data_IF_856596592653
#
_entry.id   IF_856596592653
#
_cell.length_a   1.000
_cell.length_b   1.000
_cell.length_c   1.000
_cell.angle_alpha   90.00
_cell.angle_beta   90.00
_cell.angle_gamma   90.00
#
_symmetry.space_group_name_H-M   'P 1'
#
loop_
_entity.id
_entity.type
_entity.pdbx_description
1 polymer ?
#
# COMPACT_ATOMS: atom_id res chain seq x y z
N UNK A 1 -1.73 -17.16 -2.64
CA UNK A 1 -1.26 -17.12 -1.24
C UNK A 1 -1.05 -15.90 -0.80
N UNK A 2 -0.79 -15.96 0.64
CA UNK A 2 0.18 -14.10 0.95
C UNK A 2 1.76 -14.67 1.54
N UNK A 3 2.31 -14.54 1.08
CA UNK A 3 4.06 -14.48 1.55
C UNK A 3 4.86 -13.23 1.46
N UNK A 4 5.85 -13.41 2.58
CA UNK A 4 6.62 -12.25 2.80
C UNK A 4 7.90 -12.15 1.57
N UNK A 5 7.43 -10.77 1.13
CA UNK A 5 8.25 -10.64 -0.20
C UNK A 5 10.01 -10.48 0.46
N UNK A 6 10.95 -10.99 -0.28
CA UNK A 6 12.27 -10.55 -0.27
C UNK A 6 13.01 -9.54 -1.38
N UNK A 7 13.97 -9.23 -1.35
CA UNK A 7 14.78 -8.41 -1.90
C UNK A 7 14.54 -9.05 -3.89
N UNK A 8 14.65 -10.54 -3.78
CA UNK A 8 14.29 -11.05 -5.49
C UNK A 8 12.91 -10.62 -5.78
N UNK A 9 12.40 -10.12 -4.88
CA UNK A 9 10.81 -10.18 -5.54
C UNK A 9 10.92 -8.07 -6.18
N UNK A 10 12.04 -7.41 -5.72
CA UNK A 10 11.82 -5.92 -5.85
C UNK A 10 11.46 -5.36 -7.01
N UNK A 11 11.82 -6.23 -8.09
CA UNK A 11 11.40 -5.53 -9.72
C UNK A 11 10.09 -5.81 -9.87
N UNK A 12 9.43 -7.19 -9.50
CA UNK A 12 7.63 -7.06 -9.19
C UNK A 12 7.01 -6.36 -8.69
N UNK A 13 7.16 -6.05 -7.48
CA UNK A 13 7.08 -5.46 -6.48
C UNK A 13 6.74 -3.91 -6.82
N UNK A 14 7.99 -3.27 -7.49
CA UNK A 14 7.87 -2.03 -8.10
C UNK A 14 6.95 -1.50 -9.13
N UNK A 15 6.98 -2.85 -10.32
CA UNK A 15 6.13 -2.94 -10.97
C UNK A 15 4.63 -3.20 -10.87
N UNK A 16 4.21 -3.76 -9.76
CA UNK A 16 2.62 -3.53 -9.77
C UNK A 16 2.37 -2.40 -8.37
N UNK A 17 3.24 -1.95 -7.76
CA UNK A 17 2.93 -0.84 -7.21
C UNK A 17 2.96 0.58 -8.27
N UNK A 18 3.89 0.54 -9.89
CA UNK A 18 3.68 1.62 -10.01
C UNK A 18 2.24 1.65 -11.29
N UNK A 19 1.95 0.19 -11.58
CA UNK A 19 0.64 0.06 -11.91
C UNK A 19 -0.33 0.68 -11.00
N UNK A 20 -0.67 0.26 -10.24
CA UNK A 20 -1.59 0.63 -8.84
C UNK A 20 -1.49 2.14 -8.76
N UNK A 21 -0.63 3.05 -8.60
CA UNK A 21 -0.73 4.16 -8.68
C UNK A 21 -1.22 4.86 -9.42
N UNK A 22 -1.02 4.59 -10.61
CA UNK A 22 -1.17 5.47 -11.82
C UNK A 22 -2.63 5.97 -11.69
N UNK A 23 -4.01 5.28 -10.98
CA UNK A 23 -5.20 5.88 -10.86
C UNK A 23 -5.15 6.74 -10.05
N UNK A 24 -4.48 6.64 -9.04
CA UNK A 24 -4.29 8.09 -8.18
C UNK A 24 -3.64 9.46 -8.43
N UNK A 25 -3.02 8.45 -9.30
CA UNK A 25 -1.97 10.24 -9.93
C UNK A 25 -2.72 11.23 -11.35
N UNK A 26 -3.95 10.35 -10.84
CA UNK A 26 -5.12 11.02 -12.43
C UNK A 26 -5.59 12.11 -11.02
N UNK A 27 -5.68 11.95 -9.70
CA UNK A 27 -6.80 12.48 -8.41
C UNK A 27 -6.17 13.50 -7.98
N UNK A 28 -4.30 13.44 -8.05
CA UNK A 28 -3.96 14.10 -6.95
C UNK A 28 -2.68 14.70 -8.06
N UNK A 29 -1.55 14.22 -7.94
CA UNK A 29 -0.67 14.81 -8.87
C UNK A 29 0.24 13.47 -9.60
N UNK A 30 1.30 13.80 -10.48
CA UNK A 30 1.74 12.91 -11.49
C UNK A 30 2.75 12.76 -11.11
N UNK A 31 3.32 13.00 -9.72
CA UNK A 31 4.57 12.63 -9.33
C UNK A 31 4.82 12.24 -7.32
N UNK A 32 3.54 11.16 -7.46
CA UNK A 32 3.57 10.65 -5.76
C UNK A 32 4.70 10.13 -5.76
N UNK A 33 4.77 9.74 -5.10
CA UNK A 33 6.18 9.17 -3.87
C UNK A 33 6.12 7.59 -4.57
N UNK A 34 5.34 6.61 -4.53
CA UNK A 34 5.25 5.25 -5.28
C UNK A 34 5.52 5.18 -6.48
N UNK A 35 5.18 6.54 -7.34
CA UNK A 35 5.65 6.34 -8.78
C UNK A 35 6.68 6.81 -9.23
N UNK A 36 7.64 7.03 -8.33
CA UNK A 36 9.28 8.14 -8.38
C UNK A 36 10.04 7.19 -7.44
N UNK A 37 9.58 6.28 -6.29
CA UNK A 37 10.30 5.31 -5.97
C UNK A 37 11.23 4.58 -6.80
N UNK A 38 12.76 4.48 -6.68
CA UNK A 38 13.56 3.68 -7.03
C UNK A 38 13.16 2.17 -7.05
N UNK A 39 14.20 1.27 -7.90
CA UNK A 39 14.59 -0.01 -7.32
C UNK A 39 15.14 -0.18 -6.22
N UNK A 40 16.19 0.78 -6.16
CA UNK A 40 17.39 0.44 -4.95
C UNK A 40 16.46 0.59 -4.05
N UNK A 41 15.82 1.70 -3.70
CA UNK A 41 15.14 1.98 -2.47
C UNK A 41 14.06 1.26 -2.44
N UNK A 42 13.25 0.66 -3.53
CA UNK A 42 12.41 -0.97 -3.12
C UNK A 42 13.42 -1.72 -2.41
N UNK A 43 14.57 -2.34 -2.54
CA UNK A 43 15.85 -3.25 -2.55
C UNK A 43 15.63 -3.24 -0.83
N UNK A 44 16.12 -1.91 -0.87
CA UNK A 44 16.41 -1.25 0.45
C UNK A 44 15.71 -1.61 1.64
N UNK A 45 14.49 -0.94 1.77
CA UNK A 45 12.77 -1.59 2.20
C UNK A 45 12.84 -2.76 2.44
N UNK A 46 13.17 -4.00 1.56
CA UNK A 46 12.91 -5.22 1.36
C UNK A 46 13.68 -5.66 2.07
N UNK A 47 15.55 -5.65 2.47
CA UNK A 47 15.99 -5.80 3.19
C UNK A 47 16.19 -5.60 4.18
N UNK A 48 15.10 -4.75 5.19
CA UNK A 48 15.37 -4.56 6.55
C UNK A 48 14.23 -5.16 7.31
N UNK A 49 15.09 -6.05 8.51
CA UNK A 49 14.89 -6.73 9.36
C UNK A 49 13.43 -6.10 10.08
N UNK A 50 13.24 -5.23 10.25
CA UNK A 50 12.09 -4.15 11.04
C UNK A 50 10.71 -4.09 10.13
N UNK A 51 10.83 -3.98 8.91
CA UNK A 51 9.96 -3.66 8.23
C UNK A 51 9.44 -5.10 7.21
N UNK A 52 7.87 -5.45 7.55
CA UNK A 52 7.27 -6.71 6.92
C UNK A 52 6.87 -6.21 5.26
N UNK A 53 7.04 -6.61 4.55
CA UNK A 53 6.54 -6.70 2.98
C UNK A 53 6.00 -8.00 2.58
N UNK A 54 4.75 -8.02 2.29
CA UNK A 54 3.56 -9.21 2.08
C UNK A 54 3.16 -8.82 0.90
N UNK A 55 3.28 -9.78 -0.41
CA UNK A 55 2.36 -10.07 -1.32
C UNK A 55 1.29 -10.73 -1.44
N UNK A 56 0.81 -10.64 -2.05
CA UNK A 56 -0.61 -11.86 -2.61
C UNK A 56 -0.33 -12.52 -3.80
N UNK A 57 0.29 -14.17 -4.41
CA UNK A 57 0.42 -14.66 -5.48
C UNK A 57 -0.44 -15.44 -5.62
N UNK A 58 -1.22 -15.49 -7.23
CA UNK A 58 -1.93 -16.32 -7.69
C UNK A 58 -1.15 -16.92 -9.06
N UNK A 59 -1.16 -18.41 -9.00
CA UNK A 59 -0.20 -18.64 -10.39
C UNK A 59 0.95 -18.08 -10.57
N UNK A 60 1.43 -17.82 -9.61
CA UNK A 60 3.32 -17.29 -9.85
C UNK A 60 3.32 -16.10 -9.85
N UNK A 61 2.12 -15.15 -10.07
CA UNK A 61 1.78 -14.05 -10.81
C UNK A 61 1.91 -13.12 -9.03
N UNK A 62 2.00 -11.72 -8.89
CA UNK A 62 2.18 -11.11 -7.67
C UNK A 62 0.98 -10.10 -8.06
N UNK A 63 -0.23 -10.31 -7.35
CA UNK A 63 -1.21 -9.43 -7.44
C UNK A 63 -1.28 -8.42 -6.52
N UNK A 64 -0.71 -7.92 -5.88
CA UNK A 64 -0.40 -6.98 -4.72
C UNK A 64 -0.03 -6.92 -3.74
N UNK A 65 0.58 -6.10 -3.05
CA UNK A 65 1.52 -6.17 -1.78
C UNK A 65 1.05 -4.75 -0.93
N UNK A 66 1.50 -5.15 0.25
CA UNK A 66 1.94 -4.13 1.36
C UNK A 66 2.58 -4.13 2.27
N UNK A 67 3.08 -2.99 2.84
CA UNK A 67 4.14 -2.79 3.66
C UNK A 67 3.90 -2.59 4.93
N UNK A 68 4.46 -2.82 6.02
CA UNK A 68 4.22 -2.40 7.33
C UNK A 68 5.65 -2.02 7.99
N UNK A 69 5.79 -0.61 8.21
CA UNK A 69 7.10 -0.10 9.07
C UNK A 69 7.18 -0.19 10.29
N UNK A 70 8.21 -0.15 10.79
CA UNK A 70 8.57 -0.25 11.98
C UNK A 70 7.73 0.88 13.50
N UNK A 71 7.01 1.70 12.32
CA UNK A 71 6.23 2.44 13.45
C UNK A 71 4.84 2.23 13.01
N UNK A 72 4.32 1.33 12.62
CA UNK A 72 3.17 0.46 12.74
C UNK A 72 2.55 1.07 11.49
N UNK A 73 3.08 1.88 10.69
CA UNK A 73 2.55 2.25 9.61
C UNK A 73 2.00 0.98 8.44
N UNK A 74 1.06 0.98 7.93
CA UNK A 74 0.39 0.18 6.88
C UNK A 74 0.73 1.29 5.88
N UNK A 75 1.73 0.77 5.00
CA UNK A 75 2.23 2.02 4.00
C UNK A 75 2.42 1.18 2.68
N UNK A 76 2.16 1.55 1.27
CA UNK A 76 2.12 1.02 -0.22
C UNK A 76 1.33 0.05 0.19
N UNK A 77 -0.44 -0.34 0.27
CA UNK A 77 -0.97 -1.26 -0.44
C UNK A 77 -1.13 -0.78 -1.58
N UNK A 78 -1.04 -1.90 -2.62
CA UNK A 78 -1.26 -2.01 -4.26
C UNK A 78 -1.89 -3.06 -4.71
N UNK A 79 -2.41 -3.16 -5.23
CA UNK A 79 -3.52 -3.62 -6.22
C UNK A 79 -3.76 -3.65 -7.35
N UNK A 80 -3.06 -4.87 -8.35
CA UNK A 80 -2.63 -4.80 -9.81
C UNK A 80 -3.62 -4.29 -10.44
N UNK A 81 -4.13 -3.11 -11.38
CA UNK A 81 -5.43 -2.60 -11.71
C UNK A 81 -6.55 -3.76 -11.94
N UNK A 82 -6.09 -4.39 -12.63
CA UNK A 82 -6.98 -5.84 -13.71
C UNK A 82 -7.32 -7.28 -12.23
N UNK A 83 -6.87 -6.74 -11.03
CA UNK A 83 -7.50 -7.43 -9.50
C UNK A 83 -8.05 -6.28 -8.70
N UNK A 84 -8.28 -5.02 -9.17
CA UNK A 84 -9.04 -4.59 -8.40
C UNK A 84 -10.88 -4.76 -7.77
N UNK A 85 -10.96 -4.67 -6.47
CA UNK A 85 -12.69 -5.20 -6.82
C UNK A 85 -12.56 -7.09 -6.00
N UNK A 86 -11.68 -7.90 -6.49
CA UNK A 86 -11.45 -8.81 -6.40
C UNK A 86 -10.92 -9.38 -4.70
N UNK A 87 -11.48 -8.65 -4.10
CA UNK A 87 -11.12 -9.03 -2.43
C UNK A 87 -9.21 -8.89 -1.99
N UNK A 88 -8.26 -8.84 -3.23
CA UNK A 88 -7.20 -8.90 -3.39
C UNK A 88 -6.39 -7.75 -1.76
N UNK A 89 -7.27 -6.70 -1.80
CA UNK A 89 -6.78 -5.54 -1.11
C UNK A 89 -7.30 -5.22 0.67
N UNK A 90 -8.18 -6.18 0.66
CA UNK A 90 -8.98 -6.68 2.05
C UNK A 90 -7.86 -7.87 2.04
N UNK A 91 -7.47 -8.48 1.95
CA UNK A 91 -7.23 -9.60 2.14
C UNK A 91 -5.28 -9.36 2.65
N UNK A 92 -4.64 -8.15 2.01
CA UNK A 92 -3.43 -7.82 1.86
C UNK A 92 -3.44 -6.78 3.35
N UNK A 93 -4.43 -6.15 3.24
CA UNK A 93 -4.86 -5.32 4.62
C UNK A 93 -5.24 -6.01 5.85
N UNK A 94 -5.75 -7.03 5.66
CA UNK A 94 -5.85 -7.87 6.94
C UNK A 94 -4.80 -8.44 7.38
N UNK A 95 -3.80 -8.76 6.55
CA UNK A 95 -2.25 -9.32 7.15
C UNK A 95 -1.88 -8.71 7.09
N UNK A 96 -1.41 -7.29 7.04
CA UNK A 96 -0.73 -5.98 7.40
C UNK A 96 -1.11 -5.72 8.90
N UNK A 97 -2.46 -6.03 8.95
CA UNK A 97 -2.87 -5.58 10.65
C UNK A 97 -2.55 -7.02 11.28
N UNK A 98 -2.82 -8.48 11.03
CA UNK A 98 -2.12 -9.43 11.55
C UNK A 98 -0.12 -8.95 11.50
N UNK A 99 0.28 -8.57 11.00
CA UNK A 99 1.97 -8.79 10.78
C UNK A 99 2.07 -6.78 11.43
N UNK A 100 1.05 -6.24 12.43
CA UNK A 100 1.67 -5.16 13.29
C UNK A 100 1.26 -3.94 12.70
N UNK A 101 0.42 -3.83 11.71
CA UNK A 101 0.07 -2.29 11.07
C UNK A 101 -0.94 -1.94 12.21
N UNK A 102 -1.10 -0.71 12.43
CA UNK A 102 -2.22 -0.10 13.22
C UNK A 102 -2.31 1.43 12.79
N UNK A 103 -1.81 2.19 12.14
CA UNK A 103 -1.89 3.43 10.93
C UNK A 103 -1.25 3.46 9.81
N UNK A 104 -2.18 4.41 9.24
CA UNK A 104 -1.94 4.86 7.50
C UNK A 104 -2.74 6.12 7.44
N UNK A 105 -2.26 6.74 5.52
CA UNK A 105 -2.80 7.89 5.83
C UNK A 105 -3.10 7.48 3.81
N UNK A 106 -4.01 8.32 3.89
CA UNK A 106 -4.71 8.15 2.42
C UNK A 106 -4.93 9.86 1.83
N UNK A 107 -5.21 9.69 0.43
CA UNK A 107 -5.45 11.33 0.13
C UNK A 107 -7.25 11.42 0.45
N UNK A 108 -8.10 12.35 0.33
CA UNK A 108 -9.37 12.43 1.14
C UNK A 108 -10.46 12.21 -0.30
N UNK A 109 -9.83 12.25 -1.53
CA UNK A 109 -10.48 11.99 -2.80
C UNK A 109 -10.68 10.36 -2.81
N UNK A 110 -9.26 9.40 -2.28
CA UNK A 110 -9.24 8.46 -2.75
C UNK A 110 -10.68 7.42 -1.68
N UNK A 111 -11.68 7.38 -2.46
CA UNK A 111 -12.86 7.28 -1.88
C UNK A 111 -13.14 5.67 -1.31
N UNK A 112 -12.47 4.62 -2.24
CA UNK A 112 -12.41 3.89 -2.22
C UNK A 112 -11.73 2.93 -1.32
N UNK A 113 -10.21 3.50 -1.32
CA UNK A 113 -9.61 3.05 0.13
C UNK A 113 -10.10 3.89 1.74
N UNK A 114 -10.50 5.07 1.68
CA UNK A 114 -11.75 5.36 2.86
C UNK A 114 -12.50 4.02 3.35
N UNK A 115 -13.03 3.91 2.37
CA UNK A 115 -14.43 2.91 2.88
C UNK A 115 -13.80 1.31 2.62
N UNK A 116 -12.60 1.02 2.28
CA UNK A 116 -12.20 -0.04 2.74
C UNK A 116 -11.29 -0.12 4.09
N UNK A 117 -10.72 1.31 4.63
CA UNK A 117 -10.09 1.39 5.85
C UNK A 117 -11.22 1.18 7.14
N UNK A 118 -12.13 1.79 6.93
CA UNK A 118 -13.41 2.18 7.64
C UNK A 118 -14.18 1.04 7.81
N UNK A 119 -14.08 0.12 6.84
CA UNK A 119 -14.86 -1.63 7.14
C UNK A 119 -13.82 -1.92 7.43
N UNK A 120 -12.47 -2.02 7.92
CA UNK A 120 -11.77 -2.95 8.54
C UNK A 120 -10.80 -1.97 9.59
N UNK A 121 -11.54 -1.18 10.41
CA UNK A 121 -11.84 -0.71 11.85
C UNK A 121 -10.76 0.38 12.04
N UNK A 122 -10.43 1.27 10.79
CA UNK A 122 -9.31 2.22 11.02
C UNK A 122 -10.47 3.80 11.20
N UNK A 123 -10.33 4.04 11.69
CA UNK A 123 -10.86 5.57 12.44
C UNK A 123 -10.09 6.82 11.76
N UNK A 124 -10.44 7.90 11.29
CA UNK A 124 -10.12 8.98 10.71
C UNK A 124 -9.37 9.94 12.31
N UNK A 125 -8.18 10.29 12.44
CA UNK A 125 -7.68 11.01 13.58
C UNK A 125 -7.65 12.66 13.09
N UNK A 126 -7.26 12.20 11.65
CA UNK A 126 -6.83 14.12 11.68
C UNK A 126 -6.74 14.38 10.29
N UNK A 127 -7.05 15.19 9.71
CA UNK A 127 -6.82 15.51 8.31
C UNK A 127 -5.70 16.63 7.70
N UNK A 128 -5.01 16.48 6.98
CA UNK A 128 -3.41 17.52 6.99
C UNK A 128 -3.69 18.09 5.13
N UNK A 129 -3.51 19.54 5.21
CA UNK A 129 -3.23 20.20 3.68
C UNK A 129 -2.35 19.30 3.53
N UNK A 130 -2.50 18.99 1.58
CA UNK A 130 -1.17 18.33 0.96
C UNK A 130 -1.41 19.03 -0.56
N UNK A 131 -0.70 20.04 -0.69
CA UNK A 131 -0.96 20.97 -2.38
C UNK A 131 -2.34 20.99 -2.26
N UNK A 132 -3.39 20.57 -3.17
CA UNK A 132 -4.45 20.91 -3.58
C UNK A 132 -5.83 20.33 -2.71
N UNK A 133 -5.34 19.00 -1.87
CA UNK A 133 -5.66 18.41 -1.31
C UNK A 133 -5.42 17.98 0.07
N UNK A 134 -6.18 16.91 0.85
CA UNK A 134 -5.70 16.57 2.01
C UNK A 134 -5.31 15.40 2.08
N UNK A 135 -4.60 15.32 3.13
CA UNK A 135 -4.29 13.60 3.50
C UNK A 135 -4.89 13.30 4.77
N UNK A 136 -5.50 12.16 4.65
CA UNK A 136 -6.40 11.85 5.67
C UNK A 136 -5.66 10.61 6.61
N UNK A 137 -5.21 10.45 7.52
CA UNK A 137 -4.92 9.66 8.77
C UNK A 137 -5.85 9.23 9.36
N UNK A 138 -5.74 7.93 9.47
CA UNK A 138 -6.33 6.76 10.34
C UNK A 138 -5.64 5.44 10.90
N UNK A 139 -6.12 5.45 12.21
CA UNK A 139 -5.62 4.12 13.44
C UNK A 139 -6.59 3.65 13.63
N UNK A 140 -6.21 2.03 13.80
CA UNK A 140 -6.58 1.03 14.66
C UNK A 140 -5.71 0.55 16.00
#
# INVERSE_FOLDING_TARGET
>A
MITRLGVDDAGELLTVQRAAYVGESMVYDQFLPPLTETLDEVRAVLARDDAVVLGLREHGRLLGAVRVMPSGEVARLCVAPDRQGDGVGTALLRAAIAAGGTWLFTGDRSLGNLRLYEKHGFTEQRREPFGDHNLVFLSR
#
